data_IF_049288028916
#
_entry.id   IF_049288028916
#
_cell.length_a   1.000
_cell.length_b   1.000
_cell.length_c   1.000
_cell.angle_alpha   90.00
_cell.angle_beta   90.00
_cell.angle_gamma   90.00
#
_symmetry.space_group_name_H-M   'P 1'
#
loop_
_entity.id
_entity.type
_entity.pdbx_description
1 polymer ?
#
# COMPACT_ATOMS: atom_id res chain seq x y z
N UNK A 1 -1.98 -11.70 30.94
CA UNK A 1 -0.59 -12.02 29.79
C UNK A 1 -1.48 -11.95 28.76
N UNK A 2 -0.61 -11.34 27.72
CA UNK A 2 -1.08 -10.67 26.09
C UNK A 2 -1.51 -12.26 25.68
N UNK A 3 -2.76 -12.02 24.32
CA UNK A 3 -2.98 -13.06 23.47
C UNK A 3 -2.03 -12.83 22.30
N UNK A 4 -1.44 -14.10 22.23
CA UNK A 4 -0.53 -14.26 20.84
C UNK A 4 -1.28 -14.22 19.42
N UNK A 5 -1.57 -13.15 18.48
CA UNK A 5 -2.28 -13.24 17.51
C UNK A 5 -1.70 -13.16 16.33
N UNK A 6 -1.46 -14.19 15.10
CA UNK A 6 -1.27 -13.76 13.63
C UNK A 6 -2.37 -14.26 12.76
N UNK A 7 -2.20 -12.93 11.99
CA UNK A 7 -3.04 -13.16 10.36
C UNK A 7 -2.08 -13.69 9.09
N UNK A 8 -2.18 -14.00 8.58
CA UNK A 8 -1.33 -14.41 7.14
C UNK A 8 -2.29 -14.62 5.95
N UNK A 9 -2.47 -13.67 4.71
CA UNK A 9 -2.63 -13.53 4.00
C UNK A 9 -2.26 -13.06 2.66
N UNK A 10 -2.63 -13.29 1.66
CA UNK A 10 -2.19 -12.82 0.40
C UNK A 10 -3.01 -12.20 -0.41
N UNK A 11 -2.70 -10.70 -1.31
CA UNK A 11 -3.51 -10.36 -1.74
C UNK A 11 -3.52 -10.36 -3.24
N UNK A 12 -4.83 -10.33 -3.86
CA UNK A 12 -4.82 -10.75 -5.36
C UNK A 12 -4.19 -9.60 -6.28
N UNK A 13 -4.24 -8.28 -5.86
CA UNK A 13 -3.32 -7.26 -6.67
C UNK A 13 -1.73 -7.31 -6.58
N UNK A 14 -1.50 -8.15 -5.42
CA UNK A 14 0.14 -8.34 -5.11
C UNK A 14 0.34 -10.03 -4.91
N UNK A 15 0.97 -10.40 -6.19
CA UNK A 15 0.84 -11.87 -6.63
C UNK A 15 1.97 -12.01 -5.82
N UNK A 16 2.03 -13.05 -5.03
CA UNK A 16 3.83 -13.64 -5.12
C UNK A 16 4.47 -12.01 -3.69
N UNK A 17 3.74 -12.20 -3.58
CA UNK A 17 3.28 -11.52 -1.56
C UNK A 17 2.84 -11.95 -0.91
N UNK A 18 3.72 -12.63 0.20
CA UNK A 18 2.80 -12.96 1.35
C UNK A 18 2.86 -11.22 2.57
N UNK A 19 1.48 -11.82 3.13
CA UNK A 19 1.43 -10.74 4.60
C UNK A 19 1.38 -11.47 5.61
N UNK A 20 2.26 -10.78 6.78
CA UNK A 20 2.08 -11.24 8.43
C UNK A 20 2.00 -9.66 8.95
N UNK A 21 0.70 -10.14 9.78
CA UNK A 21 0.88 -9.58 10.84
C UNK A 21 0.18 -9.81 12.02
N UNK A 22 1.18 -9.76 13.15
CA UNK A 22 1.41 -10.71 14.19
C UNK A 22 1.99 -10.12 15.71
N UNK A 23 1.54 -10.36 16.96
CA UNK A 23 2.31 -10.10 18.47
C UNK A 23 2.76 -11.34 18.63
N UNK A 24 3.53 -11.76 19.33
CA UNK A 24 4.37 -12.57 19.84
C UNK A 24 4.85 -12.14 21.16
N UNK A 25 4.97 -12.78 22.25
CA UNK A 25 5.30 -12.90 23.60
C UNK A 25 6.31 -13.95 23.74
N UNK A 26 5.40 -15.04 23.98
CA UNK A 26 6.41 -16.20 24.21
C UNK A 26 6.89 -16.82 22.97
N UNK A 27 6.07 -16.93 21.87
CA UNK A 27 6.64 -17.58 20.80
C UNK A 27 7.91 -17.65 20.18
N UNK A 28 8.65 -18.61 20.02
CA UNK A 28 9.96 -18.57 19.56
C UNK A 28 10.21 -19.30 17.96
N UNK A 29 10.56 -18.36 17.04
CA UNK A 29 11.12 -19.01 15.93
C UNK A 29 12.16 -20.48 15.71
N UNK A 30 12.13 -21.02 15.79
CA UNK A 30 13.38 -22.18 15.49
C UNK A 30 14.14 -21.63 14.21
N UNK A 31 15.47 -22.47 14.04
CA UNK A 31 16.75 -22.09 12.87
C UNK A 31 15.14 -22.15 11.30
N UNK A 32 15.34 -21.22 10.36
CA UNK A 32 14.64 -21.33 9.65
C UNK A 32 15.10 -20.80 8.42
N UNK A 33 14.23 -20.55 6.76
CA UNK A 33 14.73 -19.79 6.36
C UNK A 33 13.26 -19.66 4.71
N UNK A 34 13.76 -18.52 3.99
CA UNK A 34 12.17 -18.27 3.47
C UNK A 34 12.81 -18.09 2.36
N UNK A 35 11.70 -18.27 1.20
CA UNK A 35 12.07 -18.45 -0.06
C UNK A 35 11.84 -17.08 -0.73
N UNK A 36 11.41 -16.30 -0.39
CA UNK A 36 11.39 -15.16 -0.34
C UNK A 36 12.35 -13.97 0.62
N UNK A 37 12.03 -12.67 0.18
CA UNK A 37 12.77 -11.85 1.36
C UNK A 37 11.97 -11.50 2.44
N UNK A 38 12.49 -10.87 3.39
CA UNK A 38 11.46 -10.19 4.64
C UNK A 38 11.83 -8.92 4.46
N UNK A 39 10.48 -8.28 4.91
CA UNK A 39 10.59 -7.09 5.14
C UNK A 39 9.28 -6.57 6.28
N UNK A 40 10.37 -6.81 8.18
CA UNK A 40 9.62 -6.77 9.01
C UNK A 40 9.39 -5.27 9.56
N UNK A 41 8.47 -4.84 9.32
CA UNK A 41 8.14 -3.24 10.43
C UNK A 41 7.84 -3.53 11.73
N UNK A 42 8.66 -3.33 12.65
CA UNK A 42 8.29 -3.55 14.12
C UNK A 42 7.38 -2.27 14.37
N UNK A 43 5.79 -2.68 14.58
CA UNK A 43 5.63 -1.87 15.47
C UNK A 43 5.30 -1.50 17.12
N UNK A 44 5.53 -2.85 17.52
CA UNK A 44 5.71 -2.54 19.19
C UNK A 44 7.15 -3.50 19.77
N UNK A 45 7.09 -3.01 20.85
CA UNK A 45 8.02 -4.07 21.48
C UNK A 45 9.56 -4.51 20.55
N UNK A 46 10.01 -5.57 21.02
CA UNK A 46 11.33 -5.72 20.62
C UNK A 46 11.53 -6.91 19.65
N UNK A 47 11.83 -7.45 18.74
CA UNK A 47 12.40 -8.89 18.04
C UNK A 47 13.93 -8.84 18.26
N UNK A 48 14.02 -10.24 18.79
CA UNK A 48 16.07 -10.50 18.69
C UNK A 48 16.24 -11.55 17.66
N UNK A 49 16.85 -12.01 16.76
CA UNK A 49 16.96 -12.68 16.12
C UNK A 49 18.64 -12.92 15.48
N UNK A 50 19.16 -14.18 15.81
CA UNK A 50 20.01 -14.76 15.19
C UNK A 50 19.94 -14.47 13.50
N UNK A 51 21.14 -14.26 12.88
CA UNK A 51 21.65 -13.98 11.91
C UNK A 51 23.00 -13.58 11.37
N UNK A 52 23.61 -13.98 10.60
CA UNK A 52 24.80 -14.06 9.99
C UNK A 52 25.98 -13.93 11.01
N UNK A 53 25.75 -14.98 11.87
CA UNK A 53 26.55 -15.10 12.75
C UNK A 53 26.39 -14.23 14.04
N UNK A 54 25.39 -13.41 14.35
CA UNK A 54 25.08 -12.43 15.54
C UNK A 54 24.08 -12.53 16.14
N UNK A 55 23.88 -11.75 16.70
CA UNK A 55 22.16 -11.45 17.41
C UNK A 55 21.99 -10.42 16.53
N UNK A 56 20.66 -10.01 16.18
CA UNK A 56 20.16 -8.79 15.59
C UNK A 56 18.76 -8.39 16.63
N UNK A 57 18.95 -7.07 17.04
CA UNK A 57 18.02 -6.60 17.38
C UNK A 57 17.20 -5.90 17.20
N UNK A 58 15.80 -5.86 16.70
CA UNK A 58 15.11 -4.60 15.97
C UNK A 58 13.67 -4.22 16.63
N UNK A 59 14.03 -2.96 17.59
CA UNK A 59 13.09 -2.11 18.32
C UNK A 59 11.89 -1.82 17.51
N UNK A 60 11.04 -1.29 18.22
CA UNK A 60 9.31 -0.81 17.45
C UNK A 60 10.23 0.23 17.13
N UNK A 61 9.60 0.95 15.52
CA UNK A 61 9.64 1.83 14.59
C UNK A 61 11.19 1.34 14.09
N UNK A 62 11.60 0.35 13.71
CA UNK A 62 12.73 -0.33 12.73
C UNK A 62 12.22 -1.68 11.85
N UNK A 63 12.95 -1.57 10.59
CA UNK A 63 12.19 -3.14 9.86
C UNK A 63 13.62 -3.79 10.20
N UNK A 64 13.11 -4.77 10.27
CA UNK A 64 13.95 -6.33 9.87
C UNK A 64 14.39 -6.44 8.26
N UNK A 65 14.92 -6.99 7.69
CA UNK A 65 15.65 -7.29 6.30
C UNK A 65 16.70 -8.59 6.45
N UNK A 66 15.59 -9.71 5.75
CA UNK A 66 16.13 -10.80 5.18
C UNK A 66 16.26 -11.44 4.08
N UNK A 67 17.28 -11.77 3.50
CA UNK A 67 17.50 -12.00 2.32
C UNK A 67 17.00 -13.90 2.24
N UNK A 68 16.39 -14.34 1.24
CA UNK A 68 15.97 -15.46 0.57
C UNK A 68 16.76 -16.42 1.11
N UNK A 69 16.68 -17.50 1.71
CA UNK A 69 18.01 -18.90 1.94
C UNK A 69 18.81 -18.85 3.25
N UNK A 70 18.63 -17.76 3.76
CA UNK A 70 19.32 -16.99 4.86
C UNK A 70 18.55 -17.92 6.00
N UNK A 71 19.61 -18.44 6.74
CA UNK A 71 19.19 -19.02 7.86
C UNK A 71 19.32 -18.13 9.40
N UNK A 72 17.64 -18.19 9.78
CA UNK A 72 17.76 -17.17 10.79
C UNK A 72 16.68 -17.65 12.26
N UNK A 73 16.59 -17.18 12.79
CA UNK A 73 15.46 -17.54 14.24
C UNK A 73 14.34 -16.45 14.33
N UNK A 74 13.98 -16.11 15.56
CA UNK A 74 13.02 -15.34 15.74
C UNK A 74 12.77 -15.32 17.56
N UNK A 75 12.65 -14.43 18.60
CA UNK A 75 12.39 -14.30 19.83
C UNK A 75 12.25 -13.05 19.89
N UNK A 76 11.43 -12.99 21.48
CA UNK A 76 10.94 -11.41 22.00
C UNK A 76 12.21 -11.19 22.70
N UNK A 77 12.91 -9.87 22.30
CA UNK A 77 14.14 -9.27 23.08
C UNK A 77 13.23 -8.45 24.46
N UNK A 78 12.72 -8.34 24.70
CA UNK A 78 11.84 -7.91 25.98
C UNK A 78 10.54 -8.85 26.42
N UNK A 79 10.40 -8.73 27.79
CA UNK A 79 9.09 -9.35 28.56
C UNK A 79 8.14 -9.28 27.51
N UNK A 80 7.75 -7.89 27.44
CA UNK A 80 6.44 -7.71 26.40
C UNK A 80 6.00 -8.39 25.23
N UNK A 81 6.95 -9.08 24.70
CA UNK A 81 7.07 -9.53 23.11
C UNK A 81 7.27 -8.48 22.11
N UNK A 82 6.96 -8.85 20.96
CA UNK A 82 6.71 -7.63 19.77
C UNK A 82 5.64 -7.71 19.11
N UNK A 83 5.52 -6.74 18.28
CA UNK A 83 4.03 -7.06 17.25
C UNK A 83 5.17 -6.56 15.91
N UNK A 84 4.45 -7.19 14.95
CA UNK A 84 5.09 -7.30 13.64
C UNK A 84 4.26 -6.28 12.32
N UNK A 85 4.77 -5.93 11.28
CA UNK A 85 4.10 -6.78 10.19
C UNK A 85 4.73 -6.40 9.07
N UNK A 86 5.26 -7.81 8.58
CA UNK A 86 5.79 -8.42 7.57
C UNK A 86 5.60 -8.47 6.04
N UNK A 87 6.21 -8.03 5.12
CA UNK A 87 5.74 -8.25 3.78
C UNK A 87 7.34 -9.12 3.12
N UNK A 88 6.31 -10.61 2.65
CA UNK A 88 7.27 -11.42 2.06
C UNK A 88 7.57 -11.12 0.29
N UNK A 89 8.28 -10.75 0.08
CA UNK A 89 8.19 -10.29 -1.78
C UNK A 89 8.95 -11.45 -1.96
N UNK A 90 8.49 -11.86 -3.46
CA UNK A 90 9.30 -13.02 -4.03
C UNK A 90 10.49 -12.50 -4.44
N UNK A 91 11.75 -13.60 -4.83
CA UNK A 91 12.75 -13.15 -5.76
C UNK A 91 12.06 -11.95 -6.77
N UNK A 92 11.69 -12.74 -7.42
CA UNK A 92 10.88 -11.96 -8.95
C UNK A 92 10.19 -10.40 -8.33
N UNK A 93 9.91 -10.23 -7.44
CA UNK A 93 9.20 -8.76 -7.16
C UNK A 93 10.41 -8.05 -6.82
N UNK A 94 11.23 -8.83 -5.82
CA UNK A 94 12.22 -7.90 -5.92
C UNK A 94 12.98 -7.71 -7.21
N UNK A 95 13.39 -8.27 -8.06
CA UNK A 95 14.24 -8.53 -9.18
C UNK A 95 13.57 -7.32 -10.49
N UNK A 96 12.21 -7.50 -9.90
CA UNK A 96 11.38 -6.66 -11.27
C UNK A 96 11.61 -5.06 -10.98
N UNK A 97 11.58 -4.93 -9.41
CA UNK A 97 11.95 -3.48 -8.95
C UNK A 97 13.39 -2.90 -9.06
N UNK A 98 14.44 -3.98 -9.07
CA UNK A 98 15.71 -3.95 -9.08
C UNK A 98 16.10 -3.57 -10.77
N UNK A 99 15.50 -4.22 -11.24
CA UNK A 99 15.53 -3.94 -13.02
C UNK A 99 15.24 -2.53 -13.00
N UNK A 100 14.03 -1.94 -12.82
CA UNK A 100 13.83 -0.56 -13.15
C UNK A 100 14.62 0.44 -12.44
N UNK A 101 15.35 0.17 -11.08
CA UNK A 101 16.95 0.80 -10.89
C UNK A 101 17.47 0.91 -11.56
N UNK A 102 17.84 0.06 -12.23
CA UNK A 102 18.98 -0.66 -13.02
C UNK A 102 19.80 -0.74 -11.74
N UNK A 103 19.99 -1.70 -10.93
CA UNK A 103 20.52 -3.02 -10.12
C UNK A 103 20.89 -3.98 -11.18
N UNK A 104 22.13 -4.31 -10.62
CA UNK A 104 22.40 -5.50 -11.41
C UNK A 104 22.01 -6.54 -11.39
N UNK A 105 21.10 -7.58 -12.48
CA UNK A 105 21.06 -8.59 -12.50
C UNK A 105 21.51 -9.48 -11.23
N UNK A 106 20.82 -9.95 -9.99
CA UNK A 106 20.68 -11.46 -9.60
C UNK A 106 20.16 -11.04 -7.83
N UNK A 107 20.10 -11.76 -6.99
CA UNK A 107 19.56 -11.48 -5.46
C UNK A 107 20.28 -10.33 -4.46
N UNK A 108 20.22 -8.91 -4.62
CA UNK A 108 19.93 -8.12 -3.86
C UNK A 108 20.55 -8.46 -2.42
N UNK A 109 21.39 -7.95 -1.85
CA UNK A 109 21.34 -8.14 -0.25
C UNK A 109 21.93 -6.85 -0.07
N UNK A 110 21.35 -6.81 1.53
CA UNK A 110 21.00 -5.79 2.33
C UNK A 110 22.10 -5.68 3.09
N UNK A 111 22.91 -4.35 3.69
CA UNK A 111 24.01 -3.98 4.12
C UNK A 111 24.10 -4.06 5.72
N UNK A 112 23.01 -3.69 6.31
CA UNK A 112 22.25 -4.15 7.41
C UNK A 112 20.81 -5.14 7.32
N UNK A 113 20.78 -5.70 8.59
CA UNK A 113 19.65 -6.54 8.83
C UNK A 113 18.79 -5.48 9.43
N UNK A 114 18.91 -4.61 10.25
CA UNK A 114 18.24 -3.98 11.05
C UNK A 114 18.66 -2.61 10.38
N UNK A 115 17.32 -1.67 10.23
CA UNK A 115 17.54 -0.82 9.94
C UNK A 115 16.56 0.28 10.44
N UNK A 116 16.79 1.16 10.78
CA UNK A 116 16.35 2.56 11.69
C UNK A 116 16.10 3.53 9.84
N UNK A 117 14.54 3.25 9.58
CA UNK A 117 14.27 3.85 7.96
C UNK A 117 12.05 4.07 8.58
N UNK A 118 11.95 5.57 8.93
CA UNK A 118 10.85 6.00 9.43
C UNK A 118 10.10 5.21 8.03
N UNK A 119 10.34 6.21 6.30
CA UNK A 119 9.64 6.08 5.44
C UNK A 119 9.63 5.00 5.32
N UNK A 120 10.36 4.21 5.32
CA UNK A 120 10.10 2.53 5.07
C UNK A 120 9.34 1.64 5.75
N UNK A 121 9.24 1.86 7.05
CA UNK A 121 7.97 1.41 8.49
C UNK A 121 6.88 1.91 7.83
N UNK A 122 6.72 2.85 7.33
CA UNK A 122 5.46 4.02 6.81
C UNK A 122 4.75 3.24 5.33
N UNK A 123 6.05 2.69 4.45
CA UNK A 123 5.35 2.34 3.61
C UNK A 123 4.79 0.90 3.45
N UNK A 124 5.70 -0.03 4.29
CA UNK A 124 5.01 -1.48 5.00
C UNK A 124 3.88 -1.06 5.59
N UNK A 125 3.21 -0.84 6.53
CA UNK A 125 2.63 0.09 7.02
C UNK A 125 1.01 0.05 6.24
N UNK A 126 1.72 1.11 5.10
CA UNK A 126 0.34 1.57 4.10
C UNK A 126 0.31 0.67 3.23
N UNK A 127 0.97 -0.31 2.91
CA UNK A 127 1.14 -1.53 2.01
C UNK A 127 0.33 -2.45 2.65
N UNK A 128 0.14 -2.70 3.90
CA UNK A 128 -0.41 -3.71 4.86
C UNK A 128 -2.10 -3.02 4.81
N UNK A 129 -2.33 -1.97 5.22
CA UNK A 129 -3.55 -0.97 5.52
C UNK A 129 -4.02 -0.68 4.21
N UNK A 130 -3.50 -0.70 3.00
CA UNK A 130 -4.36 -0.33 1.58
C UNK A 130 -4.57 -1.79 1.11
N UNK A 131 -3.84 -3.27 1.71
CA UNK A 131 -4.63 -4.56 1.39
C UNK A 131 -5.55 -5.08 1.64
N UNK A 132 -5.67 -4.31 3.21
CA UNK A 132 -6.93 -4.79 3.94
C UNK A 132 -8.16 -4.34 3.57
N UNK A 133 -8.12 -2.83 3.27
CA UNK A 133 -8.90 -2.50 2.55
C UNK A 133 -9.51 -2.77 1.34
N UNK A 134 -8.63 -3.73 0.47
CA UNK A 134 -8.88 -3.81 -0.62
C UNK A 134 -8.60 -3.13 -1.83
N UNK A 135 -7.51 -2.42 -1.64
CA UNK A 135 -7.25 -0.94 -2.29
C UNK A 135 -6.22 -1.10 -3.05
N UNK A 136 -6.29 -2.40 -3.67
CA UNK A 136 -4.55 -3.27 -4.84
C UNK A 136 -4.04 -2.33 -5.26
N UNK A 137 -4.61 -1.09 -6.03
CA UNK A 137 -3.61 -0.18 -6.68
C UNK A 137 -2.78 0.88 -5.69
N UNK A 138 -3.28 1.06 -4.50
CA UNK A 138 -2.68 1.56 -3.55
C UNK A 138 -1.41 0.69 -2.68
N UNK A 139 -2.07 -0.53 -2.41
CA UNK A 139 -1.26 -1.25 -2.03
C UNK A 139 -0.11 -1.61 -3.11
N UNK A 140 0.02 -2.02 -4.52
CA UNK A 140 0.44 -2.58 -5.60
C UNK A 140 1.16 -1.28 -5.31
N UNK A 141 1.41 0.20 -4.95
CA UNK A 141 2.09 1.23 -5.23
C UNK A 141 3.12 1.19 -3.85
N UNK A 142 2.56 1.28 -2.65
CA UNK A 142 2.65 1.30 -1.48
C UNK A 142 4.09 0.06 -1.49
N UNK A 143 3.83 -1.15 -1.73
CA UNK A 143 4.85 -2.11 -2.16
C UNK A 143 5.97 -1.48 -2.88
N UNK A 144 5.56 -1.18 -4.31
CA UNK A 144 6.64 -0.96 -5.09
C UNK A 144 7.88 0.13 -4.55
N UNK A 145 7.10 1.47 -3.80
CA UNK A 145 7.83 2.12 -3.03
C UNK A 145 8.99 1.74 -1.74
N UNK A 146 8.17 1.02 -0.98
CA UNK A 146 8.83 0.13 0.20
C UNK A 146 10.12 -0.83 -0.27
N UNK A 147 10.22 -1.91 -1.69
CA UNK A 147 10.58 -2.25 -2.06
C UNK A 147 12.10 -1.45 -2.87
N UNK A 148 11.70 -0.50 -3.47
CA UNK A 148 12.72 0.61 -4.00
C UNK A 148 13.48 1.26 -3.13
N UNK A 149 12.42 1.70 -1.98
CA UNK A 149 13.49 2.26 -0.60
C UNK A 149 14.47 1.59 0.04
N UNK A 150 14.17 0.24 0.21
CA UNK A 150 15.19 -0.57 0.75
C UNK A 150 15.68 -0.97 -0.31
N UNK A 151 15.88 -0.90 -1.54
CA UNK A 151 17.31 -1.55 -2.58
C UNK A 151 17.53 0.07 -2.85
N UNK A 152 17.70 1.22 -2.69
CA UNK A 152 18.44 2.17 -2.73
C UNK A 152 19.25 2.35 -1.30
N UNK A 153 18.76 2.49 -0.61
CA UNK A 153 18.92 2.89 0.46
C UNK A 153 20.09 2.08 1.52
N UNK A 154 19.51 0.79 1.53
CA UNK A 154 19.96 -0.55 2.20
C UNK A 154 20.65 -1.55 1.63
N UNK A 155 20.32 -1.40 -0.14
CA UNK A 155 21.45 -2.56 -0.13
C UNK A 155 22.84 -2.41 -0.66
N UNK A 156 23.24 -3.74 -0.31
CA UNK A 156 24.95 -3.63 -0.51
C UNK A 156 25.26 -3.30 -2.38
N UNK A 157 24.47 -3.37 -2.82
CA UNK A 157 24.73 -3.47 -4.26
C UNK A 157 24.52 -1.29 -5.06
N UNK A 158 25.31 -1.52 -5.73
CA UNK A 158 25.46 0.13 -6.18
C UNK A 158 23.99 0.03 -7.55
N UNK A 159 23.60 0.87 -7.18
CA UNK A 159 22.51 1.40 -8.94
C UNK A 159 23.75 2.29 -9.27
N UNK A 160 22.82 1.91 -10.62
CA UNK A 160 23.72 1.96 -12.15
C UNK A 160 22.54 2.20 -13.06
N UNK A 161 21.84 3.58 -12.67
CA UNK A 161 21.06 4.37 -14.06
C UNK A 161 19.83 5.20 -13.73
N UNK A 162 19.63 6.13 -14.33
CA UNK A 162 18.26 6.73 -14.28
C UNK A 162 17.42 5.91 -15.15
N UNK A 163 15.87 5.47 -14.38
CA UNK A 163 15.19 4.50 -14.77
C UNK A 163 14.33 5.48 -16.24
N UNK A 164 13.77 4.37 -17.11
CA UNK A 164 13.01 5.31 -18.16
C UNK A 164 11.95 6.24 -18.17
N UNK A 165 11.18 6.95 -18.67
CA UNK A 165 10.38 7.98 -18.76
C UNK A 165 9.12 7.89 -19.17
N UNK A 166 8.14 7.66 -18.69
CA UNK A 166 6.62 7.42 -19.04
C UNK A 166 6.20 8.84 -19.74
N UNK A 167 5.67 8.95 -20.96
CA UNK A 167 4.65 10.42 -21.33
C UNK A 167 3.79 10.66 -20.83
N UNK A 168 3.38 11.67 -21.01
CA UNK A 168 2.00 12.77 -20.86
C UNK A 168 0.70 11.53 -21.34
N UNK A 169 0.56 10.78 -22.45
CA UNK A 169 -0.23 9.74 -23.25
C UNK A 169 -0.33 8.88 -22.33
N UNK A 170 0.55 7.99 -21.56
CA UNK A 170 0.40 7.13 -20.81
C UNK A 170 -0.50 7.41 -19.37
N UNK A 171 -0.09 8.67 -18.88
CA UNK A 171 -0.94 9.10 -17.94
C UNK A 171 -2.13 9.58 -17.86
N UNK A 172 -2.24 10.06 -19.02
CA UNK A 172 -3.72 10.21 -19.88
C UNK A 172 -4.47 8.73 -20.45
N UNK A 173 -4.19 7.94 -20.92
CA UNK A 173 -4.52 6.53 -20.90
C UNK A 173 -4.79 5.96 -19.64
N UNK A 174 -3.76 6.02 -18.71
CA UNK A 174 -4.08 5.04 -17.47
C UNK A 174 -5.23 5.56 -16.54
N UNK A 175 -5.14 7.37 -16.19
CA UNK A 175 -6.53 7.95 -16.08
C UNK A 175 -7.88 7.28 -16.17
N UNK A 176 -8.08 7.27 -17.80
CA UNK A 176 -9.18 6.82 -18.50
C UNK A 176 -9.05 5.43 -18.26
N UNK A 177 -8.49 4.93 -18.01
CA UNK A 177 -8.85 3.26 -17.45
C UNK A 177 -8.94 3.28 -16.54
N UNK A 178 -8.68 3.69 -15.17
CA UNK A 178 -9.53 4.09 -13.93
C UNK A 178 -10.55 4.94 -13.73
N UNK A 179 -10.59 5.81 -14.53
CA UNK A 179 -12.41 6.37 -14.38
C UNK A 179 -13.53 5.35 -15.06
N UNK A 180 -12.56 4.58 -16.23
CA UNK A 180 -13.58 3.31 -16.61
C UNK A 180 -14.20 2.31 -16.01
N UNK A 181 -13.11 1.99 -15.40
CA UNK A 181 -13.24 0.72 -14.04
C UNK A 181 -13.09 1.06 -12.54
N UNK A 182 -14.04 1.82 -12.27
CA UNK A 182 -14.26 2.61 -10.92
C UNK A 182 -14.81 1.45 -9.46
N UNK A 183 -15.14 0.78 -10.09
CA UNK A 183 -15.35 -0.37 -8.95
C UNK A 183 -14.21 -1.29 -8.86
N UNK A 184 -13.51 -2.12 -9.96
CA UNK A 184 -12.95 -2.93 -9.97
C UNK A 184 -11.65 -2.58 -10.75
N UNK A 185 -11.01 -1.50 -10.48
CA UNK A 185 -9.68 -0.74 -10.55
C UNK A 185 -8.84 -1.97 -11.12
N UNK A 186 -7.68 -1.97 -12.01
CA UNK A 186 -6.45 -2.62 -11.78
C UNK A 186 -5.60 -2.01 -11.27
N UNK A 187 -4.95 -3.30 -10.57
CA UNK A 187 -3.50 -3.22 -9.99
C UNK A 187 -2.47 -2.38 -10.30
N UNK A 188 -1.58 -2.07 -9.79
CA UNK A 188 -0.56 -1.24 -10.61
C UNK A 188 0.05 -1.16 -11.62
N UNK A 189 0.57 -2.88 -11.41
CA UNK A 189 1.38 -3.53 -12.98
C UNK A 189 0.23 -3.91 -14.20
N UNK A 190 -0.99 -4.32 -13.48
CA UNK A 190 -1.57 -4.17 -15.26
C UNK A 190 -1.65 -3.02 -15.07
N UNK A 191 -2.13 -1.69 -14.65
CA UNK A 191 -2.28 -0.45 -15.35
C UNK A 191 -1.09 -0.06 -16.22
N UNK A 192 0.02 -0.39 -15.67
CA UNK A 192 1.30 0.40 -16.14
C UNK A 192 1.91 -0.64 -17.35
N UNK A 193 1.37 -2.21 -17.52
CA UNK A 193 1.04 -2.76 -18.37
C UNK A 193 0.56 -2.31 -19.73
N UNK A 194 -1.19 -2.21 -19.23
CA UNK A 194 -2.17 -1.80 -20.33
C UNK A 194 -1.78 -0.32 -20.76
N UNK A 195 -0.95 0.82 -20.10
CA UNK A 195 -0.42 1.74 -21.37
C UNK A 195 0.89 1.90 -21.71
N UNK A 196 1.29 0.53 -21.66
CA UNK A 196 2.75 0.52 -22.22
C UNK A 196 3.76 1.15 -21.77
N UNK A 197 3.60 0.70 -19.99
CA UNK A 197 4.86 1.61 -19.41
C UNK A 197 5.23 0.84 -18.31
N UNK A 198 6.95 1.16 -17.55
CA UNK A 198 6.62 0.60 -16.57
C UNK A 198 6.30 0.88 -15.30
N UNK A 199 5.94 0.68 -13.91
CA UNK A 199 5.70 0.52 -12.77
C UNK A 199 6.08 2.61 -12.31
N UNK A 200 7.48 2.56 -12.08
CA UNK A 200 7.77 4.04 -11.71
C UNK A 200 7.26 4.92 -12.56
N UNK A 201 8.00 4.83 -14.23
CA UNK A 201 7.49 5.86 -15.17
C UNK A 201 5.88 6.21 -15.08
N UNK A 202 5.49 5.56 -14.94
CA UNK A 202 3.85 5.29 -14.78
C UNK A 202 3.54 6.95 -13.35
N UNK A 203 4.27 5.90 -12.24
CA UNK A 203 3.81 6.72 -11.12
C UNK A 203 4.35 8.37 -11.04
N UNK A 204 5.56 8.70 -11.75
CA UNK A 204 5.98 9.96 -12.07
C UNK A 204 5.35 10.70 -13.22
N UNK A 205 4.85 9.94 -14.16
CA UNK A 205 4.04 10.84 -15.30
C UNK A 205 2.86 10.89 -14.87
N UNK A 206 1.87 10.14 -14.27
CA UNK A 206 0.46 10.33 -13.71
C UNK A 206 0.82 11.84 -12.62
N UNK A 207 1.91 11.55 -11.91
CA UNK A 207 1.93 12.78 -10.53
C UNK A 207 2.37 13.87 -11.45
N UNK A 208 3.66 14.03 -12.40
CA UNK A 208 3.51 15.50 -13.43
C UNK A 208 2.52 15.65 -13.74
N UNK A 209 1.53 14.98 -14.65
CA UNK A 209 0.17 15.54 -15.07
C UNK A 209 -0.59 16.18 -14.11
N UNK A 210 -0.99 15.18 -13.12
CA UNK A 210 -2.20 15.53 -12.36
C UNK A 210 -1.80 15.98 -10.58
N UNK A 211 -0.42 16.04 -10.30
CA UNK A 211 -0.17 16.52 -9.26
C UNK A 211 -0.33 14.99 -8.02
N UNK A 212 -0.55 14.10 -8.60
CA UNK A 212 -1.32 13.09 -7.50
C UNK A 212 -0.82 11.76 -7.77
N UNK A 213 -0.95 10.66 -7.40
CA UNK A 213 -0.25 9.38 -7.84
C UNK A 213 -1.42 8.69 -8.26
N UNK A 214 -1.32 7.14 -9.27
CA UNK A 214 -2.70 6.86 -9.17
C UNK A 214 -4.32 6.48 -8.56
N UNK A 215 -3.61 6.15 -7.33
CA UNK A 215 -4.33 5.83 -5.99
C UNK A 215 -5.01 6.83 -5.27
N UNK A 216 -4.33 7.80 -5.70
CA UNK A 216 -5.40 9.05 -4.48
C UNK A 216 -6.20 9.80 -5.62
N UNK A 217 -5.66 9.68 -6.77
CA UNK A 217 -5.99 10.33 -8.35
C UNK A 217 -7.64 9.63 -8.32
N UNK A 218 -7.55 8.37 -8.05
CA UNK A 218 -8.69 6.95 -8.57
C UNK A 218 -10.07 7.63 -6.91
N UNK A 219 -8.87 7.66 -5.85
CA UNK A 219 -10.03 8.19 -4.53
C UNK A 219 -10.70 9.26 -4.67
N UNK A 220 -10.24 10.41 -5.12
CA UNK A 220 -10.87 11.60 -5.58
C UNK A 220 -11.70 11.60 -6.28
N UNK A 221 -11.52 10.57 -7.78
CA UNK A 221 -12.56 10.52 -8.63
C UNK A 221 -13.63 10.19 -7.97
N UNK A 222 -13.64 8.75 -7.01
CA UNK A 222 -14.83 8.14 -6.21
C UNK A 222 -15.62 8.80 -6.05
N UNK A 223 -14.82 9.92 -5.02
CA UNK A 223 -15.27 10.56 -3.95
C UNK A 223 -16.42 11.99 -5.09
N UNK A 224 -15.93 12.31 -5.85
CA UNK A 224 -16.50 13.10 -6.85
C UNK A 224 -18.03 12.85 -7.64
N UNK A 225 -17.74 11.28 -7.92
CA UNK A 225 -18.56 10.23 -8.73
C UNK A 225 -19.97 10.62 -7.38
N UNK A 226 -19.27 10.07 -6.22
CA UNK A 226 -20.27 9.31 -5.12
C UNK A 226 -21.01 10.97 -4.78
N UNK A 227 -20.20 12.01 -5.14
CA UNK A 227 -20.77 13.80 -4.52
C UNK A 227 -22.09 13.53 -5.57
N UNK A 228 -21.89 13.12 -7.20
CA UNK A 228 -23.41 13.72 -8.28
C UNK A 228 -23.84 12.06 -7.42
N UNK A 229 -23.80 10.92 -7.27
CA UNK A 229 -25.02 10.10 -6.73
C UNK A 229 -25.46 10.72 -5.97
N UNK A 230 -25.18 11.32 -4.40
CA UNK A 230 -25.53 11.58 -3.29
C UNK A 230 -26.47 13.05 -3.82
N UNK A 231 -26.51 13.68 -4.89
CA UNK A 231 -26.89 15.00 -5.40
C UNK A 231 -28.16 14.51 -5.98
N UNK A 232 -28.66 13.40 -6.41
CA UNK A 232 -29.45 12.73 -6.97
C UNK A 232 -30.41 11.85 -6.20
N UNK A 233 -30.03 11.84 -4.68
CA UNK A 233 -30.71 11.20 -3.70
C UNK A 233 -30.50 10.17 -3.09
N UNK A 234 -29.23 9.15 -3.92
CA UNK A 234 -28.44 7.94 -3.82
C UNK A 234 -28.36 8.28 -1.95
N UNK A 235 -28.64 6.72 -1.78
CA UNK A 235 -28.34 6.59 -0.13
C UNK A 235 -26.28 6.26 0.15
N UNK A 236 -25.44 7.21 0.93
CA UNK A 236 -24.48 6.87 1.50
C UNK A 236 -24.11 5.05 0.93
N UNK A 237 -24.59 4.47 1.31
CA UNK A 237 -24.75 3.11 1.18
C UNK A 237 -24.56 1.90 -0.28
N UNK A 238 -25.43 3.04 -0.77
CA UNK A 238 -25.67 2.15 -2.54
C UNK A 238 -24.13 3.37 -2.88
N UNK A 239 -24.38 4.50 -2.82
CA UNK A 239 -23.22 5.54 -3.27
C UNK A 239 -21.91 5.11 -3.30
N UNK A 240 -21.29 4.04 -2.29
CA UNK A 240 -20.70 3.85 -1.42
C UNK A 240 -19.31 2.75 -2.78
N UNK A 241 -21.23 1.71 -2.51
CA UNK A 241 -21.01 0.71 -3.44
C UNK A 241 -20.92 0.56 -5.17
N UNK A 242 -21.36 1.66 -5.70
CA UNK A 242 -21.55 1.99 -6.76
C UNK A 242 -20.33 2.78 -7.48
N UNK A 243 -19.51 3.31 -6.46
CA UNK A 243 -18.12 4.06 -6.69
C UNK A 243 -16.92 3.08 -6.46
N UNK A 244 -17.21 1.69 -5.64
CA UNK A 244 -16.23 1.07 -5.52
C UNK A 244 -15.32 1.35 -4.21
N UNK A 245 -16.13 1.95 -2.98
CA UNK A 245 -15.72 1.59 -1.67
C UNK A 245 -16.11 0.51 -1.14
N UNK A 246 -15.18 -0.23 -0.43
CA UNK A 246 -15.90 -1.59 0.20
C UNK A 246 -16.91 -1.67 0.99
N UNK A 247 -17.09 -0.27 1.83
CA UNK A 247 -18.30 -0.18 2.60
C UNK A 247 -18.73 1.34 2.56
N UNK A 248 -20.22 1.74 3.34
CA UNK A 248 -20.20 3.27 3.75
C UNK A 248 -19.56 3.85 4.31
N UNK A 249 -18.45 3.31 5.74
CA UNK A 249 -17.54 3.57 6.78
C UNK A 249 -16.64 3.98 5.96
N UNK A 250 -15.93 3.36 5.11
CA UNK A 250 -15.03 3.69 4.09
C UNK A 250 -15.28 4.11 3.27
N UNK A 251 -16.32 4.79 2.40
CA UNK A 251 -16.72 5.91 1.64
C UNK A 251 -17.07 7.39 2.94
N UNK A 252 -17.35 7.10 3.67
CA UNK A 252 -17.20 7.93 4.69
C UNK A 252 -16.03 8.61 5.32
N UNK A 253 -15.09 7.83 5.46
CA UNK A 253 -13.80 8.42 5.60
C UNK A 253 -13.66 9.42 4.84
N UNK A 254 -12.79 8.68 3.34
CA UNK A 254 -12.66 9.55 2.89
C UNK A 254 -13.57 10.78 2.16
N UNK A 255 -14.59 10.62 2.11
CA UNK A 255 -15.13 11.83 1.96
C UNK A 255 -15.51 13.04 2.92
N UNK A 256 -15.06 12.67 4.33
CA UNK A 256 -14.92 13.20 5.62
C UNK A 256 -13.66 14.40 5.05
N UNK A 257 -12.42 13.33 4.62
CA UNK A 257 -11.30 14.42 4.74
C UNK A 257 -10.92 15.21 3.47
N UNK A 258 -12.43 14.43 2.34
CA UNK A 258 -11.83 15.34 1.00
C UNK A 258 -12.97 16.38 1.16
N UNK A 259 -14.20 16.20 1.54
CA UNK A 259 -15.18 17.30 1.11
C UNK A 259 -15.81 17.91 2.57
N UNK A 260 -14.62 17.51 3.78
CA UNK A 260 -15.14 18.07 5.25
C UNK A 260 -16.46 17.44 5.56
N UNK A 261 -16.92 17.41 5.42
CA UNK A 261 -18.24 16.87 5.84
C UNK A 261 -18.64 15.00 5.97
N UNK A 262 -19.38 14.70 6.57
CA UNK A 262 -20.06 13.20 6.08
C UNK A 262 -21.07 12.88 4.85
N UNK A 263 -20.88 11.92 3.98
CA UNK A 263 -21.73 11.85 3.27
C UNK A 263 -23.47 11.94 3.24
N UNK A 264 -23.75 11.25 4.51
CA UNK A 264 -25.34 11.55 4.87
C UNK A 264 -25.66 12.84 5.30
N UNK A 265 -24.57 13.66 6.00
CA UNK A 265 -25.22 15.36 6.35
C UNK A 265 -24.98 15.98 4.52
N UNK A 266 -24.06 15.53 3.84
CA UNK A 266 -23.82 16.62 2.45
C UNK A 266 -25.21 16.27 1.94
N UNK A 267 -25.73 15.03 1.64
CA UNK A 267 -27.08 15.15 1.08
C UNK A 267 -28.36 15.37 1.62
N UNK A 268 -28.38 15.29 2.70
CA UNK A 268 -29.82 15.64 3.76
C UNK A 268 -29.26 17.76 3.40
N UNK A 269 -28.44 18.34 3.40
CA UNK A 269 -28.56 19.38 3.26
C UNK A 269 -28.79 19.91 1.39
N UNK A 270 -28.32 19.09 0.55
CA UNK A 270 -28.95 19.15 -0.44
C UNK A 270 -30.20 19.20 -1.09
N UNK A 271 -30.66 17.68 -0.51
CA UNK A 271 -32.13 17.43 -0.59
C UNK A 271 -33.52 19.05 -0.07
N UNK A 272 -32.63 19.48 1.47
CA UNK A 272 -33.36 21.08 1.67
C UNK A 272 -33.36 21.91 0.60
N UNK A 273 -32.28 21.96 -0.02
CA UNK A 273 -32.05 22.92 -1.19
C UNK A 273 -33.11 22.79 -2.26
N UNK A 274 -32.87 21.53 -2.71
CA UNK A 274 -34.05 21.27 -4.06
C UNK A 274 -35.22 21.39 -3.43
N UNK A 275 -35.64 20.87 -2.43
CA UNK A 275 -37.23 21.22 -1.56
C UNK A 275 -37.94 22.88 -1.33
N UNK A 276 -36.52 23.55 -1.26
CA UNK A 276 -37.11 24.87 -0.73
C UNK A 276 -37.40 25.49 -2.34
N UNK A 277 -36.84 25.19 -3.63
CA UNK A 277 -36.86 25.58 -4.91
C UNK A 277 -38.18 25.64 -5.85
N UNK A 278 -39.40 24.99 -4.56
CA UNK A 278 -41.13 24.99 -5.49
C UNK A 278 -41.26 26.30 -6.16
N UNK A 279 -42.40 26.24 -6.96
CA UNK A 279 -42.61 27.55 -7.44
C UNK A 279 -43.58 28.05 -6.77
N UNK A 280 -42.80 29.67 -6.65
CA UNK A 280 -43.40 30.83 -6.23
C UNK A 280 -45.15 31.06 -6.67
N UNK A 281 -46.14 30.71 -5.38
CA UNK A 281 -47.22 30.86 -6.49
C UNK A 281 -47.34 32.18 -7.00
N UNK A 282 -48.14 32.39 -8.30
CA UNK A 282 -48.38 33.04 -9.30
C UNK A 282 -49.92 34.20 -8.28
N UNK A 283 -49.23 34.93 -8.29
CA UNK A 283 -50.13 36.20 -7.74
C UNK A 283 -51.21 37.06 -8.82
#
# INVERSE_FOLDING_TARGET
MGEERAHYWQHPAMPGVDLLRAHYVHHTFGKHTHDGYVLAAITDGVEAFHYRGGLEVAPAGSVALVEPDRVHTGHAGVPGGWSYQVLYPSVDHIAAVAAELGVLPGSPGFGSAVVDDDELVRLVLQTHQAAEQNQGLAAGTFLRLALARALRLHSSQRLTRTAPRAGRDAARAARDLLAARLDEPPGLEELAATVGAGPFPLLRAFRDAYGLPPHAWLTQYRVRTARTLLDAGVTPADAAVAVGFVDQAHLTRHFRRIVGVPPGAYRRARKNVQDSGGPTPAA
#
